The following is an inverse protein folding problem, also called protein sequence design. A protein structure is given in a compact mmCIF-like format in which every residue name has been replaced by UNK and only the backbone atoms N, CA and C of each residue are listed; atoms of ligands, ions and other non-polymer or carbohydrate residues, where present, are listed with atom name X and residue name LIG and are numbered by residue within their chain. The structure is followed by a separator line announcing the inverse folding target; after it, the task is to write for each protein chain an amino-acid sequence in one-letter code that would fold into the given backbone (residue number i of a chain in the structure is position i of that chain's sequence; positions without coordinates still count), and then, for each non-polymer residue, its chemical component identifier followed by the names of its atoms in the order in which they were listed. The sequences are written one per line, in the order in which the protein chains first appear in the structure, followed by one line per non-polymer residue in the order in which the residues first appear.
data_IF_292201201109
#
_entry.id   IF_292201201109
#
_cell.length_a   1.000
_cell.length_b   1.000
_cell.length_c   1.000
_cell.angle_alpha   90.00
_cell.angle_beta   90.00
_cell.angle_gamma   90.00
#
_symmetry.space_group_name_H-M   'P 1'
#
loop_
_entity.id
_entity.type
_entity.pdbx_description
1 polymer ?
#
# COMPACT_ATOMS: atom_id res chain seq x y z
N UNK A 1 -11.78 4.79 20.53
CA UNK A 1 -12.30 4.22 19.35
C UNK A 1 -11.43 5.84 18.48
N UNK A 2 -10.61 5.70 17.97
CA UNK A 2 -9.58 6.92 17.68
C UNK A 2 -10.12 7.25 16.55
N UNK A 3 -10.94 8.38 16.46
CA UNK A 3 -11.49 9.26 15.17
C UNK A 3 -10.12 9.86 14.66
N UNK A 4 -9.50 9.48 13.53
CA UNK A 4 -8.68 10.14 12.61
C UNK A 4 -9.62 11.65 12.16
N UNK A 5 -9.44 12.68 12.72
CA UNK A 5 -9.96 14.01 12.22
C UNK A 5 -9.13 13.71 10.80
N UNK A 6 -9.59 13.64 9.67
CA UNK A 6 -8.96 13.89 8.72
C UNK A 6 -9.96 15.11 8.37
N UNK A 7 -9.00 16.34 8.02
CA UNK A 7 -9.78 17.62 7.46
C UNK A 7 -10.22 17.79 5.93
N UNK A 8 -11.17 16.25 5.38
CA UNK A 8 -11.04 15.94 4.31
C UNK A 8 -10.39 15.73 3.53
N UNK A 9 -8.62 15.61 3.27
CA UNK A 9 -7.69 15.65 2.22
C UNK A 9 -7.40 14.22 2.73
N UNK A 10 -7.28 13.54 1.66
CA UNK A 10 -6.73 12.18 1.03
C UNK A 10 -5.02 12.51 1.61
N UNK A 11 -4.44 11.04 2.12
CA UNK A 11 -3.20 10.80 2.51
C UNK A 11 -2.47 9.83 1.43
N UNK A 12 -2.11 10.57 0.60
CA UNK A 12 -1.20 9.66 -0.45
C UNK A 12 -0.03 9.33 0.43
N UNK A 13 0.56 7.96 0.52
CA UNK A 13 1.69 6.92 0.56
C UNK A 13 2.38 6.03 -0.36
N UNK A 14 3.29 6.53 -0.61
CA UNK A 14 4.43 5.40 -1.60
C UNK A 14 5.66 5.01 -0.91
N UNK A 15 5.93 4.28 -1.40
CA UNK A 15 7.76 3.89 -0.59
C UNK A 15 8.42 5.14 -1.27
N UNK A 16 9.70 4.94 -0.83
CA UNK A 16 11.23 5.68 -0.80
C UNK A 16 11.88 4.81 -2.01
N UNK A 17 11.68 4.55 -2.89
CA UNK A 17 12.30 3.74 -3.93
C UNK A 17 13.04 4.61 -4.29
N UNK A 18 13.91 5.05 -5.41
CA UNK A 18 14.46 6.29 -5.74
C UNK A 18 13.93 6.74 -6.62
N UNK A 19 13.29 6.23 -7.89
CA UNK A 19 12.08 6.92 -8.60
C UNK A 19 11.59 7.62 -7.72
N UNK A 20 10.57 7.62 -6.60
CA UNK A 20 9.77 8.23 -5.47
C UNK A 20 10.29 9.67 -5.54
N UNK A 21 11.59 9.73 -5.07
CA UNK A 21 12.48 10.76 -4.39
C UNK A 21 13.31 11.45 -5.42
N UNK A 22 12.62 11.30 -6.99
CA UNK A 22 13.37 12.23 -7.67
C UNK A 22 12.78 13.60 -7.44
N UNK A 23 13.71 14.72 -8.41
CA UNK A 23 12.97 16.08 -8.08
C UNK A 23 11.76 16.18 -8.74
N UNK A 24 11.50 15.05 -10.28
CA UNK A 24 10.39 15.55 -10.96
C UNK A 24 9.21 15.08 -10.06
N UNK A 25 9.17 13.80 -9.50
CA UNK A 25 8.44 13.51 -8.39
C UNK A 25 8.01 14.04 -7.37
N UNK A 26 8.81 14.63 -6.65
CA UNK A 26 8.66 15.52 -5.57
C UNK A 26 8.18 17.10 -5.89
N UNK A 27 8.35 17.39 -6.66
CA UNK A 27 8.10 18.56 -7.36
C UNK A 27 6.51 18.37 -7.70
N UNK A 28 6.46 17.09 -8.48
CA UNK A 28 4.74 17.04 -8.87
C UNK A 28 3.68 17.31 -7.40
N UNK A 29 4.28 16.71 -6.17
CA UNK A 29 3.79 15.97 -5.09
C UNK A 29 3.24 17.67 -4.62
N UNK A 30 4.27 18.63 -4.45
CA UNK A 30 4.46 19.89 -4.09
C UNK A 30 2.87 20.94 -5.35
N UNK A 31 3.50 20.72 -6.19
CA UNK A 31 1.99 21.37 -7.11
C UNK A 31 0.86 20.59 -6.56
N UNK A 32 0.17 19.33 -6.25
CA UNK A 32 -0.82 18.81 -6.22
C UNK A 32 -0.86 18.73 -4.73
N UNK A 33 -0.10 19.70 -3.58
CA UNK A 33 -0.27 19.43 -2.21
C UNK A 33 -1.68 20.08 -1.74
N UNK A 34 -2.37 20.80 -2.62
CA UNK A 34 -4.26 21.03 -2.16
C UNK A 34 -4.97 20.07 -2.15
N UNK A 35 -4.69 18.65 -3.00
CA UNK A 35 -5.72 17.83 -3.60
C UNK A 35 -5.19 16.90 -2.09
N UNK A 36 -4.40 16.35 -1.95
CA UNK A 36 -4.02 15.59 -0.79
C UNK A 36 -2.39 15.95 -0.11
N UNK A 37 -2.42 15.16 0.96
CA UNK A 37 -1.17 15.24 1.83
C UNK A 37 -0.60 14.11 1.61
N UNK A 38 1.14 14.42 0.97
CA UNK A 38 2.14 13.62 0.62
C UNK A 38 2.06 12.94 2.37
N UNK A 39 2.37 11.42 2.86
CA UNK A 39 2.54 11.28 3.61
C UNK A 39 4.25 10.74 3.96
N UNK A 40 4.59 11.78 5.03
CA UNK A 40 5.95 11.63 5.55
C UNK A 40 6.51 10.32 6.36
N UNK A 41 7.20 9.49 5.52
CA UNK A 41 7.58 7.79 6.18
C UNK A 41 9.12 8.24 6.49
N UNK A 42 9.28 7.49 7.80
CA UNK A 42 10.81 7.26 7.93
C UNK A 42 11.52 6.00 6.87
N UNK A 43 12.39 6.53 6.60
CA UNK A 43 13.23 5.28 5.56
C UNK A 43 13.84 4.26 6.48
N UNK A 44 13.28 2.85 5.90
CA UNK A 44 13.97 1.73 6.28
C UNK A 44 12.53 1.12 7.33
N UNK A 45 11.12 1.54 7.00
CA UNK A 45 9.94 0.78 7.70
C UNK A 45 9.34 -0.24 6.94
N UNK A 46 9.83 -1.63 6.18
CA UNK A 46 8.75 -2.16 4.93
C UNK A 46 7.58 -2.66 5.56
N UNK A 47 7.56 -2.59 7.10
CA UNK A 47 6.20 -2.99 7.65
C UNK A 47 5.22 -2.68 7.52
N UNK A 48 5.22 -1.18 7.31
CA UNK A 48 4.15 0.02 7.10
C UNK A 48 4.03 0.18 4.99
N UNK A 49 4.69 -0.49 4.22
CA UNK A 49 4.69 -0.28 2.90
C UNK A 49 3.57 -1.02 2.61
N UNK A 50 2.28 -1.02 2.73
CA UNK A 50 0.96 -1.92 2.67
C UNK A 50 1.12 -2.25 0.87
N UNK A 51 1.57 -1.50 -0.21
CA UNK A 51 1.35 -2.21 -1.44
C UNK A 51 2.01 -3.45 -1.95
N UNK A 52 2.98 -3.80 -0.72
CA UNK A 52 4.02 -5.11 -0.56
C UNK A 52 2.84 -6.62 -0.25
N UNK A 53 2.05 -5.84 0.66
CA UNK A 53 0.89 -6.76 0.91
C UNK A 53 -0.02 -6.99 -0.12
N UNK A 54 -0.26 -6.45 -0.90
CA UNK A 54 -1.20 -5.82 -2.09
C UNK A 54 -0.84 -6.75 -2.92
N UNK A 55 0.43 -6.68 -3.36
CA UNK A 55 1.55 -7.76 -4.58
C UNK A 55 1.49 -8.82 -4.01
N UNK A 56 1.68 -9.33 -3.04
CA UNK A 56 1.91 -11.02 -2.42
C UNK A 56 0.61 -11.30 -2.57
N UNK A 57 -0.46 -10.83 -1.85
CA UNK A 57 -1.68 -11.25 -1.86
C UNK A 57 -2.64 -11.57 -3.86
N UNK A 58 -2.22 -10.49 -4.43
CA UNK A 58 -2.46 -10.49 -5.57
C UNK A 58 -1.45 -11.58 -6.12
N UNK A 59 -0.61 -11.61 -6.06
CA UNK A 59 0.10 -13.00 -6.77
C UNK A 59 -0.21 -14.42 -6.08
N UNK A 60 -0.75 -14.39 -4.64
CA UNK A 60 -1.00 -15.72 -4.23
C UNK A 60 -2.32 -15.85 -5.12
N UNK A 61 -3.76 -14.92 -4.96
CA UNK A 61 -4.53 -15.22 -5.96
C UNK A 61 -4.60 -15.66 -7.12
N UNK A 62 -3.48 -14.77 -7.96
CA UNK A 62 -3.41 -15.65 -9.42
C UNK A 62 -2.73 -16.59 -9.14
N UNK A 63 -1.87 -17.09 -8.49
CA UNK A 63 -1.69 -18.97 -8.35
C UNK A 63 -2.42 -19.80 -7.92
N UNK A 64 -3.83 -19.68 -7.33
CA UNK A 64 -4.41 -20.34 -7.10
C UNK A 64 -5.80 -20.60 -7.95
N UNK A 65 -5.08 -19.48 -9.10
CA UNK A 65 -6.81 -19.73 -10.58
C UNK A 65 -6.06 -21.13 -11.12
N UNK A 66 -7.22 -21.35 -11.29
CA UNK A 66 -7.41 -22.89 -12.06
C UNK A 66 -8.82 -22.82 -13.32
N UNK A 67 -7.92 -22.50 -14.59
CA UNK A 67 -6.58 -23.14 -15.07
C UNK A 67 -5.70 -22.11 -14.74
N UNK A 68 -4.31 -22.27 -14.64
CA UNK A 68 -3.50 -20.98 -14.43
C UNK A 68 -3.40 -20.07 -15.74
N UNK A 69 -2.90 -18.68 -15.82
CA UNK A 69 -3.27 -18.20 -17.07
C UNK A 69 -1.80 -18.63 -17.33
N UNK A 70 -2.08 -18.41 -18.59
CA UNK A 70 -0.79 -19.32 -19.89
C UNK A 70 -0.26 -18.84 -20.94
N UNK A 71 -1.05 -17.50 -20.85
CA UNK A 71 -0.15 -16.09 -22.08
C UNK A 71 -0.53 -14.65 -20.75
N UNK A 72 0.26 -13.96 -21.47
CA UNK A 72 0.46 -12.18 -20.61
C UNK A 72 -1.08 -11.93 -20.97
N UNK A 73 -1.63 -11.97 -21.38
CA UNK A 73 -3.31 -11.41 -22.12
C UNK A 73 -4.02 -12.70 -20.73
N UNK A 74 -4.06 -13.93 -20.33
CA UNK A 74 -4.98 -14.64 -19.35
C UNK A 74 -4.29 -13.82 -18.44
N UNK A 75 -3.21 -13.54 -18.09
CA UNK A 75 -2.26 -13.06 -16.58
C UNK A 75 -3.39 -11.81 -15.98
N UNK A 76 -3.17 -10.87 -17.73
CA UNK A 76 -3.49 -9.51 -17.08
C UNK A 76 -5.31 -9.58 -16.99
N UNK A 77 -5.55 -10.56 -17.54
CA UNK A 77 -7.70 -10.82 -17.22
C UNK A 77 -7.73 -11.67 -15.71
N UNK A 78 -6.91 -11.59 -15.23
CA UNK A 78 -6.91 -12.85 -14.15
C UNK A 78 -6.74 -11.99 -13.01
N UNK A 79 -5.53 -10.98 -13.08
CA UNK A 79 -4.90 -9.99 -12.06
C UNK A 79 -6.00 -8.69 -12.12
N UNK A 80 -6.90 -8.50 -13.14
CA UNK A 80 -8.06 -7.43 -13.31
C UNK A 80 -9.31 -7.93 -12.07
N UNK A 81 -9.54 -9.50 -12.30
CA UNK A 81 -10.47 -9.88 -12.13
C UNK A 81 -10.26 -10.55 -10.19
N UNK A 82 -9.01 -10.98 -9.95
CA UNK A 82 -8.63 -10.59 -8.75
C UNK A 82 -8.30 -9.59 -7.75
N UNK A 83 -8.26 -8.25 -8.36
CA UNK A 83 -8.11 -7.02 -8.15
C UNK A 83 -9.59 -6.59 -7.60
N UNK A 84 -10.75 -6.58 -8.71
CA UNK A 84 -11.96 -6.28 -8.78
C UNK A 84 -12.81 -6.81 -7.24
N UNK A 85 -12.45 -8.28 -7.54
CA UNK A 85 -13.47 -9.25 -6.75
C UNK A 85 -13.04 -9.30 -5.28
N UNK A 86 -11.31 -9.63 -5.42
CA UNK A 86 -10.68 -10.42 -3.72
C UNK A 86 -10.16 -9.08 -3.32
N UNK A 87 -9.96 -7.66 -3.96
CA UNK A 87 -8.92 -6.97 -3.33
C UNK A 87 -9.67 -5.57 -2.56
N UNK A 88 -10.95 -5.57 -2.57
CA UNK A 88 -11.58 -4.51 -2.26
C UNK A 88 -12.02 -5.11 -0.58
N UNK A 89 -12.35 -5.99 -0.04
CA UNK A 89 -12.30 -6.61 1.39
C UNK A 89 -10.89 -6.49 1.99
N UNK A 90 -9.92 -7.01 1.34
CA UNK A 90 -8.69 -7.39 1.63
C UNK A 90 -7.92 -5.62 1.94
N UNK A 91 -8.51 -5.23 1.15
CA UNK A 91 -7.97 -3.07 1.47
C UNK A 91 -8.25 -3.17 2.45
N UNK A 92 -9.50 -3.27 3.02
CA UNK A 92 -10.12 -2.51 4.32
C UNK A 92 -10.03 -3.22 5.50
N UNK A 93 -9.44 -4.18 5.45
CA UNK A 93 -8.86 -4.94 6.38
C UNK A 93 -7.28 -4.80 6.44
N UNK A 94 -6.59 -4.43 5.31
CA UNK A 94 -5.42 -3.80 5.70
C UNK A 94 -4.89 -2.27 6.63
N UNK A 95 -6.18 -1.37 5.98
CA UNK A 95 -5.87 0.08 6.32
C UNK A 95 -7.10 -0.35 7.72
N UNK A 96 -7.34 -1.23 8.25
CA UNK A 96 -8.32 -1.27 9.88
C UNK A 96 -6.67 -1.83 10.51
N UNK A 97 -5.89 -2.53 9.92
CA UNK A 97 -4.25 -3.16 10.53
C UNK A 97 -3.46 -1.87 10.59
N UNK A 98 -3.38 -0.78 10.18
CA UNK A 98 -2.48 0.15 10.29
C UNK A 98 -2.39 0.88 11.25
N UNK A 99 -3.28 1.60 12.08
CA UNK A 99 -2.56 1.52 13.43
C UNK A 99 -2.21 0.55 14.41
N UNK A 100 -2.87 -0.33 14.19
CA UNK A 100 -1.76 -1.42 14.78
C UNK A 100 -0.26 -1.90 14.69
N UNK A 101 0.01 -1.59 13.50
CA UNK A 101 1.32 -1.64 12.82
C UNK A 101 2.28 -0.27 12.96
N UNK A 102 1.52 0.73 13.19
CA UNK A 102 1.88 1.60 13.69
C UNK A 102 2.49 1.79 15.26
N UNK A 103 1.34 1.26 16.21
CA UNK A 103 2.08 0.92 17.71
C UNK A 103 2.94 0.37 17.86
N UNK A 104 3.09 -0.95 16.92
CA UNK A 104 4.17 -1.97 16.97
C UNK A 104 5.29 -1.58 16.24
N UNK A 105 5.56 -0.36 15.63
CA UNK A 105 6.93 0.09 14.64
C UNK A 105 6.92 1.97 15.81
N UNK A 106 6.63 1.91 16.91
CA UNK A 106 6.88 2.70 17.81
C UNK A 106 7.31 2.17 19.12
N UNK A 107 6.58 0.67 19.19
CA UNK A 107 7.13 0.15 20.17
C UNK A 107 8.86 -0.33 20.22
N UNK A 108 9.03 -1.14 18.48
CA UNK A 108 10.15 -1.48 18.19
C UNK A 108 11.59 -0.46 18.74
N UNK A 109 10.67 0.99 18.83
CA UNK A 109 11.79 2.05 18.60
C UNK A 109 12.40 1.88 17.18
N UNK A 110 11.86 1.86 15.95
CA UNK A 110 12.11 1.52 14.42
C UNK A 110 12.52 0.38 14.51
N UNK A 111 12.65 -0.93 15.29
CA UNK A 111 13.44 -2.43 14.74
C UNK A 111 12.48 -3.25 13.94
N UNK A 112 12.62 -4.23 13.48
CA UNK A 112 11.61 -5.18 12.94
C UNK A 112 10.16 -5.44 13.83
N UNK A 113 9.17 -5.27 13.46
CA UNK A 113 8.07 -6.05 14.12
C UNK A 113 7.67 -7.67 14.02
N UNK A 114 7.30 -7.58 14.07
CA UNK A 114 6.21 -9.25 13.95
C UNK A 114 4.96 -8.84 13.17
N UNK A 115 4.46 -8.34 11.94
CA UNK A 115 3.51 -8.83 11.44
C UNK A 115 3.03 -10.16 11.74
#
# INVERSE_FOLDING_TARGET
MSIVHSDGLRQFQQDNATPHSSRVSTNWLQEHSSDFRHFHWLRKSPEMNIIEDIRDALLHAVEKRSPPPRTPMDLWTVMKDEWCEFLPGYLQTLVETMPHRFASLLSAHGGPTRS
#
